data_IF_128369567284
#
_entry.id   IF_128369567284
#
_cell.length_a   1.000
_cell.length_b   1.000
_cell.length_c   1.000
_cell.angle_alpha   90.00
_cell.angle_beta   90.00
_cell.angle_gamma   90.00
#
_symmetry.space_group_name_H-M   'P 1'
#
loop_
_entity.id
_entity.type
_entity.pdbx_description
1 polymer ?
#
# COMPACT_ATOMS: atom_id res chain seq x y z
N UNK A 1 0.58 -29.21 7.69
CA UNK A 1 -0.12 -28.60 6.43
C UNK A 1 -1.14 -28.48 6.58
N UNK A 2 -1.62 -27.59 8.19
CA UNK A 2 -3.28 -27.41 8.79
C UNK A 2 -3.23 -25.98 9.12
N UNK A 3 -2.53 -25.18 8.67
CA UNK A 3 -2.68 -23.48 9.04
C UNK A 3 -2.41 -22.78 7.44
N UNK A 4 -2.98 -23.14 6.77
CA UNK A 4 -3.31 -22.42 5.26
C UNK A 4 -4.04 -21.69 6.03
N UNK A 5 -4.06 -20.56 6.13
CA UNK A 5 -4.70 -19.30 6.27
C UNK A 5 -6.36 -19.12 6.30
N UNK A 6 -6.94 -19.11 7.11
CA UNK A 6 -8.22 -19.33 6.42
C UNK A 6 -9.12 -18.24 6.28
N UNK A 7 -8.59 -17.27 5.39
CA UNK A 7 -8.95 -16.05 5.13
C UNK A 7 -7.55 -16.19 3.44
N UNK A 8 -6.86 -17.00 2.96
CA UNK A 8 -5.96 -16.98 2.02
C UNK A 8 -6.27 -16.03 0.76
N UNK A 9 -7.91 -16.71 0.34
CA UNK A 9 -8.36 -16.12 -0.91
C UNK A 9 -9.06 -14.67 -0.51
N UNK A 10 -8.91 -14.16 0.28
CA UNK A 10 -9.33 -12.83 1.00
C UNK A 10 -7.77 -12.14 1.10
N UNK A 11 -6.97 -12.73 1.68
CA UNK A 11 -5.52 -12.21 1.75
C UNK A 11 -5.31 -11.72 0.18
N UNK A 12 -5.29 -12.54 -0.55
CA UNK A 12 -4.69 -12.77 -2.10
C UNK A 12 -4.95 -11.37 -2.85
N UNK A 13 -6.41 -10.72 -2.27
CA UNK A 13 -6.77 -9.60 -3.27
C UNK A 13 -6.83 -8.08 -2.17
N UNK A 14 -6.18 -8.79 -0.71
CA UNK A 14 -6.66 -7.27 0.35
C UNK A 14 -5.53 -7.01 0.76
N UNK A 15 -4.55 -8.29 1.11
CA UNK A 15 -3.41 -8.05 1.75
C UNK A 15 -2.46 -6.86 1.54
N UNK A 16 -1.73 -5.95 1.39
CA UNK A 16 -0.97 -4.62 1.38
C UNK A 16 -1.24 -3.77 0.53
N UNK A 17 -2.73 -3.69 0.18
CA UNK A 17 -3.59 -2.68 0.29
C UNK A 17 -4.49 -2.15 0.31
N UNK A 18 -4.39 -0.98 0.74
CA UNK A 18 -5.69 -0.09 1.04
C UNK A 18 -5.97 1.51 -0.04
N UNK A 19 -7.28 2.17 0.50
CA UNK A 19 -7.64 3.09 -0.26
C UNK A 19 -6.30 4.17 -0.40
N UNK A 20 -6.40 4.56 -1.34
CA UNK A 20 -5.02 5.92 -1.30
C UNK A 20 -5.60 6.88 -0.89
N UNK A 21 -4.98 7.65 0.01
CA UNK A 21 -5.15 8.76 1.16
C UNK A 21 -5.41 9.67 -0.10
N UNK A 22 -6.64 10.51 1.14
CA UNK A 22 -7.13 11.82 0.63
C UNK A 22 -8.21 11.67 -0.49
N UNK A 23 -8.12 10.53 -0.73
CA UNK A 23 -9.03 10.00 -2.31
C UNK A 23 -9.81 8.85 -1.74
N UNK A 24 -10.94 8.09 -2.56
CA UNK A 24 -12.08 6.98 -2.69
C UNK A 24 -11.48 6.16 -3.52
N UNK A 25 -10.37 6.07 -3.82
CA UNK A 25 -9.69 5.03 -5.01
C UNK A 25 -9.00 3.79 -4.09
N UNK A 26 -9.86 3.10 -4.68
CA UNK A 26 -9.72 1.50 -4.53
C UNK A 26 -8.10 1.04 -5.10
N UNK A 27 -7.46 1.52 -6.36
CA UNK A 27 -5.91 1.41 -6.90
C UNK A 27 -5.41 2.20 -6.38
N UNK A 28 -4.02 1.36 -6.48
CA UNK A 28 -2.89 1.67 -5.75
C UNK A 28 -2.30 3.17 -6.78
N UNK A 29 -2.23 4.18 -6.61
CA UNK A 29 -1.96 5.13 -7.09
C UNK A 29 -0.20 4.88 -8.15
N UNK A 30 0.29 5.13 -9.33
CA UNK A 30 1.28 5.10 -9.56
C UNK A 30 1.79 6.51 -9.74
N UNK A 31 2.57 6.46 -9.09
CA UNK A 31 3.76 7.59 -8.36
C UNK A 31 4.75 7.57 -9.75
N UNK A 32 4.66 7.99 -10.69
CA UNK A 32 5.44 8.03 -11.84
C UNK A 32 6.79 9.17 -11.49
N UNK A 33 7.39 9.25 -10.42
CA UNK A 33 8.23 9.91 -9.85
C UNK A 33 9.79 9.16 -9.82
N UNK A 34 11.08 10.03 -10.14
CA UNK A 34 12.17 9.69 -9.75
C UNK A 34 12.79 9.85 -8.53
N UNK A 35 11.96 10.88 -7.65
CA UNK A 35 12.53 11.29 -6.17
C UNK A 35 11.17 12.01 -5.32
N UNK A 36 11.50 11.55 -4.11
CA UNK A 36 10.82 12.62 -3.13
C UNK A 36 11.41 13.68 -2.54
N UNK A 37 10.56 14.56 -1.75
CA UNK A 37 11.01 15.52 -0.94
C UNK A 37 11.35 15.35 0.13
N UNK A 38 12.46 15.56 1.30
CA UNK A 38 11.94 15.93 2.70
C UNK A 38 11.27 16.78 3.44
N UNK A 39 10.82 16.84 4.53
CA UNK A 39 9.97 17.77 4.75
C UNK A 39 11.02 19.08 5.99
N UNK A 40 12.10 18.30 5.58
CA UNK A 40 13.09 19.37 6.57
C UNK A 40 14.73 18.69 6.67
N UNK A 41 15.70 19.54 6.87
CA UNK A 41 17.06 18.95 6.73
C UNK A 41 17.51 18.24 7.80
N UNK A 42 16.38 17.90 8.78
CA UNK A 42 16.90 16.25 9.88
C UNK A 42 16.36 15.65 9.34
N UNK A 43 15.07 15.48 8.57
CA UNK A 43 14.73 14.10 7.38
C UNK A 43 15.29 14.11 6.41
N UNK A 44 16.29 14.97 6.16
CA UNK A 44 17.24 14.47 4.47
C UNK A 44 18.62 13.81 4.69
#
# INVERSE_FOLDING_TARGET
MSELSKNFDTLQIHAGQEPAAGTNARAVPIFASTSYTFNDTDHA
#
